data_IF_823281051575
#
_entry.id   IF_823281051575
#
_cell.length_a   1.000
_cell.length_b   1.000
_cell.length_c   1.000
_cell.angle_alpha   90.00
_cell.angle_beta   90.00
_cell.angle_gamma   90.00
#
_symmetry.space_group_name_H-M   'P 1'
#
loop_
_entity.id
_entity.type
_entity.pdbx_description
1 polymer ?
#
# COMPACT_ATOMS: atom_id res chain seq x y z
N UNK A 1 -13.11 10.07 -37.86
CA UNK A 1 -11.75 9.17 -37.57
C UNK A 1 -12.03 8.89 -35.84
N UNK A 2 -12.83 7.44 -35.45
CA UNK A 2 -12.91 7.13 -34.20
C UNK A 2 -12.18 6.18 -34.23
N UNK A 3 -11.00 5.99 -32.91
CA UNK A 3 -10.08 5.62 -32.64
C UNK A 3 -10.75 3.68 -32.15
N UNK A 4 -9.87 3.04 -33.02
CA UNK A 4 -10.55 1.38 -32.30
C UNK A 4 -10.01 1.01 -30.97
N UNK A 5 -11.02 0.48 -30.53
CA UNK A 5 -10.66 0.15 -28.64
C UNK A 5 -9.93 -0.59 -28.40
N UNK A 6 -8.84 -0.95 -27.54
CA UNK A 6 -7.62 -1.29 -27.47
C UNK A 6 -7.26 -2.06 -25.78
N UNK A 7 -6.78 -2.80 -25.65
CA UNK A 7 -6.73 -2.65 -24.52
C UNK A 7 -5.62 -2.35 -23.58
N UNK A 8 -5.57 -1.98 -22.44
CA UNK A 8 -4.74 -1.12 -21.94
C UNK A 8 -3.47 -1.55 -21.38
N UNK A 9 -2.31 -0.61 -21.49
CA UNK A 9 -0.88 -1.15 -21.19
C UNK A 9 -0.69 -1.14 -19.43
N UNK A 10 -0.64 -2.41 -19.69
CA UNK A 10 -0.29 -3.08 -17.91
C UNK A 10 -0.08 -1.82 -16.94
N UNK A 11 1.01 -0.89 -16.58
CA UNK A 11 1.61 -0.19 -16.36
C UNK A 11 0.13 1.02 -15.83
N UNK A 12 -0.74 1.27 -16.78
CA UNK A 12 -1.66 2.30 -16.89
C UNK A 12 -2.98 1.55 -16.17
N UNK A 13 -3.17 -0.04 -16.50
CA UNK A 13 -4.37 -0.72 -15.17
C UNK A 13 -3.36 -0.45 -13.86
N UNK A 14 -2.08 -0.66 -13.51
CA UNK A 14 -1.95 -0.71 -12.07
C UNK A 14 -2.30 1.18 -11.70
N UNK A 15 -1.95 1.73 -12.60
CA UNK A 15 -1.76 3.56 -12.22
C UNK A 15 -3.66 3.51 -11.91
N UNK A 16 -4.10 3.38 -12.54
CA UNK A 16 -5.70 2.90 -12.33
C UNK A 16 -6.24 2.37 -11.10
N UNK A 17 -5.63 1.43 -10.92
CA UNK A 17 -5.60 0.61 -9.93
C UNK A 17 -5.21 1.64 -8.29
N UNK A 18 -4.21 1.78 -8.71
CA UNK A 18 -3.72 2.87 -7.62
C UNK A 18 -4.74 3.82 -7.37
N UNK A 19 -4.90 4.44 -7.86
CA UNK A 19 -6.05 5.85 -7.73
C UNK A 19 -7.16 5.02 -7.06
N UNK A 20 -7.89 4.10 -7.30
CA UNK A 20 -8.83 3.77 -6.96
C UNK A 20 -8.78 3.63 -5.12
N UNK A 21 -7.65 2.64 -4.58
CA UNK A 21 -7.35 2.27 -3.67
C UNK A 21 -6.48 3.14 -2.77
N UNK A 22 -5.70 4.38 -3.08
CA UNK A 22 -5.32 5.42 -2.36
C UNK A 22 -5.74 6.50 -3.14
N UNK A 23 -6.63 7.05 -2.56
CA UNK A 23 -7.13 8.10 -3.45
C UNK A 23 -6.52 10.00 -2.75
N UNK A 24 -5.96 9.47 -1.55
CA UNK A 24 -5.59 10.73 -0.68
C UNK A 24 -4.72 10.16 0.60
N UNK A 25 -3.45 11.27 0.74
CA UNK A 25 -2.78 11.05 1.36
C UNK A 25 -3.54 10.51 2.99
N UNK A 26 -4.37 10.47 3.33
CA UNK A 26 -5.31 9.88 4.30
C UNK A 26 -5.61 8.64 4.50
N UNK A 27 -5.62 8.40 3.20
CA UNK A 27 -5.84 6.71 2.67
C UNK A 27 -4.69 5.63 3.00
N UNK A 28 -3.38 6.75 2.24
CA UNK A 28 -2.17 6.17 2.33
C UNK A 28 -1.56 5.54 4.06
N UNK A 29 -2.21 6.88 4.90
CA UNK A 29 -1.88 7.11 6.54
C UNK A 29 -2.91 5.63 6.49
N UNK A 30 -3.87 5.42 6.47
CA UNK A 30 -4.85 4.63 7.15
C UNK A 30 -3.96 3.76 6.77
N UNK A 31 -3.99 2.21 5.65
CA UNK A 31 -3.30 1.46 5.21
C UNK A 31 -2.16 1.48 6.15
N UNK A 32 -1.09 2.21 6.06
CA UNK A 32 -0.10 1.95 6.82
C UNK A 32 -0.22 1.61 8.24
N UNK A 33 -0.93 2.16 8.74
CA UNK A 33 -1.40 2.27 10.43
C UNK A 33 -1.72 1.10 10.59
N UNK A 34 -3.23 0.73 9.89
CA UNK A 34 -3.44 -0.77 9.89
C UNK A 34 -2.64 -1.74 9.60
N UNK A 35 -1.77 -2.06 8.67
CA UNK A 35 -0.77 -2.80 8.74
C UNK A 35 0.50 -2.73 10.12
N UNK A 36 0.51 -1.38 10.73
CA UNK A 36 1.12 -1.60 11.84
C UNK A 36 0.30 -2.04 13.19
N UNK A 37 -0.59 -2.17 13.20
CA UNK A 37 -1.85 -2.99 13.91
C UNK A 37 -1.55 -4.14 13.91
N UNK A 38 -1.80 -4.80 12.88
CA UNK A 38 -1.94 -6.23 12.38
C UNK A 38 -0.53 -6.64 12.78
N UNK A 39 0.87 -5.78 12.61
CA UNK A 39 2.33 -6.25 13.40
C UNK A 39 2.14 -6.11 14.97
N UNK A 40 0.50 -5.52 15.61
CA UNK A 40 1.04 -5.84 17.13
C UNK A 40 1.81 -4.63 17.67
N UNK A 41 1.54 -3.87 16.69
CA UNK A 41 2.10 -2.55 17.10
C UNK A 41 1.76 -1.48 18.27
N UNK A 42 2.27 -1.32 19.35
CA UNK A 42 1.60 -0.30 20.61
C UNK A 42 2.27 0.89 20.67
N UNK A 43 3.26 1.12 20.05
CA UNK A 43 3.46 2.81 19.35
C UNK A 43 3.62 2.97 18.13
N UNK A 44 3.02 3.49 17.60
CA UNK A 44 2.89 4.21 16.25
C UNK A 44 3.08 5.62 15.56
N UNK A 45 3.98 6.23 15.17
CA UNK A 45 4.62 7.18 14.85
C UNK A 45 4.21 7.71 13.34
N UNK A 46 3.69 8.97 12.80
CA UNK A 46 3.04 9.24 11.85
C UNK A 46 3.51 10.85 11.23
N UNK A 47 4.96 11.38 11.19
CA UNK A 47 5.13 12.21 10.48
C UNK A 47 4.76 12.42 8.88
N UNK A 48 4.24 13.60 9.05
CA UNK A 48 3.54 14.13 7.81
C UNK A 48 4.27 15.30 7.45
N UNK A 49 4.72 15.66 6.01
CA UNK A 49 5.13 16.60 5.38
C UNK A 49 4.20 17.30 3.75
N UNK A 50 3.10 17.84 4.31
CA UNK A 50 2.31 17.99 3.39
C UNK A 50 2.84 18.80 2.47
N UNK A 51 3.77 19.68 2.86
CA UNK A 51 4.56 20.24 1.66
C UNK A 51 5.16 19.76 0.66
N UNK A 52 6.04 18.59 0.78
CA UNK A 52 6.82 17.56 0.84
C UNK A 52 6.25 16.71 -0.10
N UNK A 53 4.80 16.74 -0.26
CA UNK A 53 3.73 14.82 -0.64
C UNK A 53 4.14 13.66 0.31
N UNK A 54 4.97 13.98 1.34
CA UNK A 54 5.52 12.74 2.02
C UNK A 54 5.28 12.58 2.60
N UNK A 55 4.81 11.27 3.52
CA UNK A 55 4.36 10.50 4.41
C UNK A 55 5.33 9.22 5.28
N UNK A 56 5.38 9.56 6.64
CA UNK A 56 6.39 8.30 7.00
C UNK A 56 5.69 7.61 8.49
N UNK A 57 5.23 6.00 8.17
CA UNK A 57 5.19 5.48 9.31
C UNK A 57 5.99 4.92 9.87
N UNK A 58 5.86 4.90 11.21
CA UNK A 58 6.93 4.39 12.56
C UNK A 58 6.56 3.60 13.36
N UNK A 59 6.45 2.17 13.25
CA UNK A 59 5.95 1.41 14.48
C UNK A 59 7.11 0.29 14.75
N UNK A 60 6.56 -0.08 16.24
CA UNK A 60 7.27 -1.04 16.94
C UNK A 60 6.94 -2.33 17.17
N UNK A 61 5.72 -2.53 15.81
CA UNK A 61 5.33 -3.94 15.40
C UNK A 61 6.46 -4.93 15.44
N UNK A 62 6.04 -6.15 14.65
CA UNK A 62 6.84 -7.33 14.97
C UNK A 62 7.94 -7.73 13.33
N UNK A 63 7.49 -6.26 12.88
CA UNK A 63 8.48 -6.30 11.38
C UNK A 63 8.24 -6.93 10.59
N UNK A 64 9.52 -7.32 9.53
CA UNK A 64 9.36 -8.35 8.31
C UNK A 64 10.53 -8.87 8.34
N UNK A 65 10.66 -9.93 7.73
CA UNK A 65 12.32 -10.41 7.51
C UNK A 65 12.41 -9.83 5.82
N UNK A 66 13.75 -9.76 5.60
CA UNK A 66 14.25 -9.40 4.09
C UNK A 66 13.90 -10.32 3.14
N UNK A 67 13.40 -10.90 3.36
CA UNK A 67 12.39 -11.91 2.36
C UNK A 67 11.16 -11.14 2.17
N UNK A 68 10.78 -11.53 3.30
CA UNK A 68 9.31 -10.89 3.13
C UNK A 68 9.06 -9.49 2.37
N UNK A 69 9.80 -8.83 2.97
CA UNK A 69 10.32 -7.04 2.61
C UNK A 69 10.34 -7.07 0.76
N UNK A 70 11.08 -8.22 0.28
CA UNK A 70 11.18 -8.10 -0.77
C UNK A 70 9.62 -8.20 -1.52
N UNK A 71 8.64 -9.14 -1.12
CA UNK A 71 7.60 -9.63 -1.39
C UNK A 71 6.41 -8.52 -0.86
N UNK A 72 6.94 -8.24 0.03
CA UNK A 72 5.40 -6.91 0.83
C UNK A 72 4.95 -5.46 -0.41
N UNK A 73 5.88 -5.37 -1.14
CA UNK A 73 5.37 -4.52 -2.09
C UNK A 73 4.88 -5.03 -3.27
N UNK A 74 4.75 -6.52 -3.63
CA UNK A 74 4.22 -7.00 -4.88
C UNK A 74 3.15 -7.17 -4.87
N UNK A 75 2.48 -6.83 -5.78
CA UNK A 75 1.04 -7.17 -6.32
C UNK A 75 0.13 -8.79 -5.39
N UNK A 76 -0.72 -8.98 -5.15
CA UNK A 76 -1.39 -9.98 -4.87
C UNK A 76 -0.54 -11.01 -3.67
N UNK A 77 0.10 -10.62 -2.57
CA UNK A 77 0.76 -10.41 -1.92
C UNK A 77 0.52 -10.40 -0.46
N UNK A 78 0.45 -11.31 0.41
CA UNK A 78 -0.13 -10.75 1.89
C UNK A 78 0.28 -11.91 3.02
N UNK A 79 0.34 -11.40 4.26
CA UNK A 79 0.69 -12.59 5.11
C UNK A 79 -0.77 -13.21 6.08
N UNK A 80 -1.93 -12.53 5.91
CA UNK A 80 -3.20 -12.13 6.38
C UNK A 80 -3.87 -13.28 6.18
N UNK A 81 -4.06 -13.47 4.98
CA UNK A 81 -4.67 -14.48 4.46
C UNK A 81 -4.27 -16.00 3.69
N UNK A 82 -4.52 -17.25 3.76
CA UNK A 82 -4.02 -18.38 3.41
C UNK A 82 -5.02 -18.90 2.37
N UNK A 83 -6.35 -19.13 3.03
CA UNK A 83 -7.21 -19.90 2.18
C UNK A 83 -8.61 -18.90 1.74
N UNK A 84 -8.82 -18.62 0.85
CA UNK A 84 -11.00 -18.57 0.35
C UNK A 84 -11.49 -18.73 0.80
N UNK A 85 -12.23 -18.74 2.24
CA UNK A 85 -13.70 -19.60 2.39
C UNK A 85 -14.72 -18.87 1.47
#
# INVERSE_FOLDING_TARGET
MTTPIQPLPSDVIHLIAAGEVIDSLAAGVRELVENAIDAGATRIGVPIHPEQWTLRVVDNGSGMSLEDLHQAASAHSTSKIQNSH
#
